data_IF_344626660374
#
_entry.id   IF_344626660374
#
_cell.length_a   1.000
_cell.length_b   1.000
_cell.length_c   1.000
_cell.angle_alpha   90.00
_cell.angle_beta   90.00
_cell.angle_gamma   90.00
#
_symmetry.space_group_name_H-M   'P 1'
#
loop_
_entity.id
_entity.type
_entity.pdbx_description
1 polymer ?
#
# COMPACT_ATOMS: atom_id res chain seq x y z
N UNK A 1 24.78 2.07 7.25
CA UNK A 1 23.57 2.86 7.64
C UNK A 1 23.77 4.23 7.78
N UNK A 2 24.44 4.35 9.04
CA UNK A 2 25.39 5.70 9.71
C UNK A 2 25.67 6.61 8.88
N UNK A 3 27.05 5.97 8.03
CA UNK A 3 27.42 6.50 7.07
C UNK A 3 26.68 6.56 5.62
N UNK A 4 25.47 6.12 5.53
CA UNK A 4 24.75 6.44 4.20
C UNK A 4 23.93 7.09 4.68
N UNK A 5 23.22 7.63 5.71
CA UNK A 5 21.98 8.38 6.44
C UNK A 5 22.69 9.77 7.11
N UNK A 6 21.98 10.91 5.81
CA UNK A 6 21.72 12.46 6.13
C UNK A 6 20.85 13.01 6.57
N UNK A 7 20.80 13.68 7.48
CA UNK A 7 19.96 14.97 7.75
C UNK A 7 20.09 16.14 7.07
N UNK A 8 18.61 16.42 6.03
CA UNK A 8 18.95 17.17 5.51
C UNK A 8 17.58 18.31 6.40
N UNK A 9 18.21 19.74 6.23
CA UNK A 9 16.83 20.71 6.26
C UNK A 9 17.42 21.64 5.09
N UNK A 10 15.71 21.69 5.35
CA UNK A 10 15.34 22.67 3.91
C UNK A 10 15.89 22.74 2.37
N UNK A 11 16.21 21.03 1.96
CA UNK A 11 16.35 20.56 0.84
C UNK A 11 17.89 20.87 0.95
N UNK A 12 18.79 20.30 1.76
CA UNK A 12 19.47 20.78 2.02
C UNK A 12 20.84 21.88 2.39
N UNK A 13 19.77 23.12 2.72
CA UNK A 13 20.27 24.59 3.43
C UNK A 13 20.92 24.07 4.68
N UNK A 14 21.06 23.09 5.93
CA UNK A 14 21.29 22.52 6.44
C UNK A 14 21.73 21.11 6.52
N UNK A 15 22.96 20.71 6.55
CA UNK A 15 23.35 19.33 6.63
C UNK A 15 24.02 18.65 8.09
N UNK A 16 23.07 17.66 8.38
CA UNK A 16 23.27 17.09 9.86
C UNK A 16 24.03 15.94 9.68
N UNK A 17 24.71 15.60 10.52
CA UNK A 17 24.93 14.19 10.69
C UNK A 17 24.14 13.08 11.73
N UNK A 18 24.34 11.72 11.64
CA UNK A 18 24.06 10.99 13.27
C UNK A 18 25.24 10.56 13.51
N UNK A 19 24.99 10.47 14.99
CA UNK A 19 26.27 10.41 15.87
C UNK A 19 25.74 8.68 16.14
N UNK A 20 26.92 7.93 16.65
CA UNK A 20 26.72 6.64 16.85
C UNK A 20 25.34 6.08 17.50
N UNK A 21 25.15 6.83 18.85
CA UNK A 21 23.87 6.53 19.29
C UNK A 21 22.64 6.62 18.47
N UNK A 22 22.30 7.13 17.11
CA UNK A 22 21.17 7.20 16.39
C UNK A 22 20.58 8.68 16.52
N UNK A 23 20.97 9.32 17.82
CA UNK A 23 21.19 11.12 17.81
C UNK A 23 21.28 12.10 16.54
N UNK A 24 20.63 12.71 16.36
CA UNK A 24 21.51 14.18 15.08
C UNK A 24 20.97 15.53 15.78
N UNK A 25 22.26 16.39 15.61
CA UNK A 25 22.08 17.58 16.35
C UNK A 25 22.43 18.73 15.48
N UNK A 26 21.96 19.82 14.76
CA UNK A 26 21.71 20.70 13.80
C UNK A 26 21.67 21.83 14.37
N UNK A 27 23.35 22.64 14.27
CA UNK A 27 23.37 23.76 15.08
C UNK A 27 23.55 25.29 13.97
N UNK A 28 23.34 25.86 14.71
CA UNK A 28 23.66 27.38 14.07
C UNK A 28 22.10 27.76 12.79
N UNK A 29 21.15 27.50 13.27
CA UNK A 29 19.72 27.19 12.56
C UNK A 29 19.21 28.42 13.15
N UNK A 30 18.52 29.30 12.20
CA UNK A 30 17.99 30.77 12.93
C UNK A 30 16.46 30.67 12.96
N UNK A 31 16.05 31.35 13.62
CA UNK A 31 14.63 31.07 13.60
C UNK A 31 13.61 31.37 12.34
N UNK A 32 12.93 30.16 11.96
CA UNK A 32 12.10 30.18 10.77
C UNK A 32 10.86 28.87 10.55
N UNK A 33 10.57 28.66 9.60
CA UNK A 33 10.09 27.70 9.45
C UNK A 33 11.06 26.34 8.50
N UNK A 34 10.98 25.14 9.07
CA UNK A 34 12.27 23.80 8.21
C UNK A 34 11.36 23.07 7.98
N UNK A 35 11.87 22.56 6.96
CA UNK A 35 11.53 20.61 6.52
C UNK A 35 12.59 20.42 6.93
N UNK A 36 12.60 18.87 8.09
CA UNK A 36 13.95 18.41 8.61
C UNK A 36 13.50 16.45 7.69
N UNK A 37 14.43 16.50 6.96
CA UNK A 37 14.17 15.19 6.23
C UNK A 37 15.50 14.25 6.65
N UNK A 38 15.36 12.69 6.48
CA UNK A 38 16.20 12.26 6.66
C UNK A 38 16.41 11.64 5.08
N UNK A 39 17.63 11.19 4.69
CA UNK A 39 18.14 10.75 3.92
C UNK A 39 18.72 9.60 3.78
N UNK A 40 18.66 8.42 3.53
CA UNK A 40 19.10 7.10 3.49
C UNK A 40 18.80 6.52 2.34
N UNK A 41 19.91 5.83 1.52
CA UNK A 41 19.60 5.31 0.08
C UNK A 41 18.54 4.06 -0.02
N UNK A 42 18.11 3.25 0.65
CA UNK A 42 17.77 2.00 0.77
C UNK A 42 16.33 2.40 0.92
N UNK A 43 16.14 3.37 2.56
CA UNK A 43 14.63 3.78 3.28
C UNK A 43 14.41 4.86 2.94
N UNK A 44 13.07 4.89 3.18
CA UNK A 44 12.17 6.37 3.30
C UNK A 44 11.81 6.58 4.42
N UNK A 45 11.89 7.94 5.33
CA UNK A 45 11.96 8.17 6.38
C UNK A 45 10.55 9.71 5.82
N UNK A 46 9.51 9.62 6.90
CA UNK A 46 8.32 11.07 6.75
C UNK A 46 9.13 12.07 7.13
N UNK A 47 8.85 13.46 6.39
CA UNK A 47 9.68 14.37 5.98
C UNK A 47 8.53 15.53 7.86
N UNK A 48 9.31 15.65 8.39
CA UNK A 48 8.91 16.99 9.50
C UNK A 48 8.87 18.04 9.61
N UNK A 49 7.79 18.90 9.69
CA UNK A 49 7.74 20.91 9.96
C UNK A 49 8.42 20.82 10.97
N UNK A 50 9.88 22.07 11.49
CA UNK A 50 10.31 22.42 12.76
C UNK A 50 9.91 23.82 12.50
N UNK A 51 9.04 24.19 13.53
CA UNK A 51 9.29 26.07 13.71
C UNK A 51 9.77 26.09 14.42
N UNK A 52 10.83 27.32 15.17
CA UNK A 52 11.75 28.23 15.55
C UNK A 52 11.22 29.36 15.40
N UNK A 53 10.43 30.04 16.82
CA UNK A 53 10.32 31.46 17.27
C UNK A 53 11.83 31.66 17.64
N UNK A 54 11.67 33.00 17.29
CA UNK A 54 12.66 34.02 17.95
C UNK A 54 13.20 33.94 18.81
N UNK A 55 11.95 33.38 20.30
CA UNK A 55 12.92 33.28 21.68
C UNK A 55 13.29 31.96 21.57
N UNK A 56 13.72 30.59 20.67
CA UNK A 56 14.49 29.81 20.58
C UNK A 56 12.99 28.68 21.31
N UNK A 57 12.06 28.44 20.82
CA UNK A 57 11.16 27.94 21.26
C UNK A 57 10.41 27.21 20.02
N UNK A 58 10.69 25.48 20.01
CA UNK A 58 10.51 24.78 18.95
C UNK A 58 9.03 24.10 18.70
N UNK A 59 8.56 23.93 17.94
CA UNK A 59 7.32 23.20 17.55
C UNK A 59 7.76 22.40 16.34
N UNK A 60 7.54 21.12 16.12
CA UNK A 60 7.12 20.10 15.16
C UNK A 60 5.97 19.71 15.25
N UNK A 61 5.73 19.49 13.46
CA UNK A 61 4.15 19.64 12.98
C UNK A 61 4.56 18.15 11.87
N UNK A 62 3.89 17.87 11.20
CA UNK A 62 3.86 16.10 9.91
C UNK A 62 3.74 17.92 9.03
N UNK A 63 4.36 17.14 7.69
CA UNK A 63 4.63 18.02 6.69
C UNK A 63 3.14 17.58 5.79
N UNK A 64 2.50 18.60 6.08
CA UNK A 64 1.15 18.59 4.75
C UNK A 64 1.65 19.77 3.75
N UNK A 65 1.61 19.53 2.60
CA UNK A 65 1.83 20.49 1.62
C UNK A 65 0.62 21.23 1.15
N UNK A 66 -0.23 20.60 1.04
CA UNK A 66 -1.62 20.91 0.30
C UNK A 66 -2.20 21.47 1.73
N UNK A 67 -2.69 21.01 2.80
CA UNK A 67 -3.41 22.16 4.47
C UNK A 67 -2.38 22.98 4.77
N UNK A 68 -1.97 23.83 4.80
CA UNK A 68 -0.73 24.24 5.34
C UNK A 68 -1.24 24.60 6.89
N UNK A 69 -2.44 24.94 7.13
CA UNK A 69 -2.82 25.27 8.30
C UNK A 69 -3.52 24.17 8.99
N UNK A 70 -3.14 22.75 8.66
CA UNK A 70 -3.44 21.73 9.30
C UNK A 70 -1.99 21.37 10.55
N UNK A 71 -2.51 21.29 11.81
CA UNK A 71 -1.60 21.17 12.77
C UNK A 71 -1.35 20.13 13.49
N UNK A 72 -1.10 18.45 12.48
CA UNK A 72 -0.76 17.71 13.98
C UNK A 72 1.25 17.64 13.95
N UNK A 73 0.54 17.72 15.49
CA UNK A 73 1.83 18.32 16.62
C UNK A 73 2.84 16.42 16.68
N UNK A 74 4.14 16.39 16.36
CA UNK A 74 4.90 15.74 16.49
C UNK A 74 5.59 16.09 17.99
N UNK A 75 5.91 15.21 18.64
CA UNK A 75 6.86 15.17 19.63
C UNK A 75 8.00 15.63 19.52
N UNK A 76 9.07 16.44 19.89
CA UNK A 76 10.37 16.87 20.02
C UNK A 76 11.53 16.11 21.29
N UNK A 77 12.40 15.97 20.63
CA UNK A 77 12.83 15.60 20.25
C UNK A 77 12.58 15.10 19.06
N UNK A 78 12.83 14.86 17.73
CA UNK A 78 12.58 14.53 16.70
C UNK A 78 12.68 13.01 16.84
N UNK A 79 11.41 11.96 16.66
CA UNK A 79 11.93 10.58 16.78
C UNK A 79 11.44 9.97 15.25
N UNK A 80 12.53 9.85 14.04
CA UNK A 80 12.34 9.68 12.88
C UNK A 80 12.16 8.12 12.72
N UNK A 81 10.87 7.07 12.28
CA UNK A 81 11.71 5.92 12.23
C UNK A 81 11.86 5.71 10.79
N UNK A 82 12.22 4.68 9.97
CA UNK A 82 12.09 4.56 8.43
C UNK A 82 10.65 3.77 8.24
N UNK A 83 9.92 4.55 7.57
CA UNK A 83 8.34 4.39 6.76
C UNK A 83 8.33 2.81 6.10
N UNK A 84 8.88 2.72 4.93
CA UNK A 84 9.49 1.63 3.98
C UNK A 84 10.56 1.40 3.43
N UNK A 85 11.34 0.73 2.78
CA UNK A 85 12.13 0.39 2.04
C UNK A 85 11.89 1.14 0.50
N UNK A 86 12.97 1.85 0.13
CA UNK A 86 12.72 1.94 -1.28
C UNK A 86 12.49 0.80 -2.43
N UNK A 87 11.76 0.80 -2.92
CA UNK A 87 11.98 -0.32 -4.50
C UNK A 87 11.88 0.59 -5.66
N UNK A 88 13.38 0.75 -5.84
CA UNK A 88 14.18 1.24 -7.13
C UNK A 88 13.75 0.66 -8.34
N UNK A 89 13.36 -0.94 -8.38
CA UNK A 89 13.37 -1.47 -9.66
C UNK A 89 11.98 -1.94 -9.58
N UNK A 90 11.11 -2.15 -10.58
CA UNK A 90 9.90 -2.43 -11.06
C UNK A 90 10.61 -4.58 -11.60
N UNK A 91 9.39 -5.18 -11.20
CA UNK A 91 10.27 -6.81 -11.78
C UNK A 91 9.44 -6.72 -13.07
N UNK A 92 9.83 -7.23 -14.01
CA UNK A 92 9.52 -7.34 -15.43
C UNK A 92 8.56 -8.39 -15.02
N UNK A 93 7.33 -8.53 -16.00
CA UNK A 93 5.64 -9.56 -16.18
C UNK A 93 6.76 -10.82 -16.52
N UNK A 94 6.86 -11.49 -15.51
CA UNK A 94 7.05 -13.42 -16.03
C UNK A 94 5.88 -14.09 -16.45
N UNK A 95 6.23 -14.59 -17.13
CA UNK A 95 5.30 -15.19 -17.78
C UNK A 95 4.96 -16.48 -16.93
N UNK A 96 3.54 -16.27 -15.90
CA UNK A 96 3.47 -17.19 -14.95
C UNK A 96 2.06 -18.29 -15.65
N UNK A 97 2.35 -19.03 -15.68
CA UNK A 97 0.62 -20.20 -16.20
C UNK A 97 0.08 -20.33 -15.35
N UNK A 98 -0.04 -19.46 -13.89
CA UNK A 98 -1.58 -18.55 -13.35
C UNK A 98 -1.82 -17.81 -14.23
N UNK A 99 -1.24 -16.93 -14.26
CA UNK A 99 -2.00 -15.64 -15.23
C UNK A 99 -2.57 -16.29 -16.53
N UNK A 100 -2.07 -17.21 -16.93
CA UNK A 100 -2.60 -17.72 -18.32
C UNK A 100 -4.05 -18.40 -18.07
N UNK A 101 -3.99 -19.19 -16.47
CA UNK A 101 -4.90 -20.32 -16.70
C UNK A 101 -6.17 -19.51 -15.96
N UNK A 102 -5.80 -18.34 -15.33
CA UNK A 102 -6.34 -17.35 -14.60
C UNK A 102 -6.85 -16.08 -15.70
N UNK A 103 -6.84 -16.35 -16.72
CA UNK A 103 -7.12 -15.23 -17.46
C UNK A 103 -8.15 -15.89 -17.90
N UNK A 104 -9.69 -14.45 -17.64
CA UNK A 104 -10.87 -14.72 -17.90
C UNK A 104 -11.25 -15.05 -19.12
N UNK A 105 -10.33 -15.20 -20.18
CA UNK A 105 -10.76 -15.50 -21.64
C UNK A 105 -10.67 -16.95 -21.57
N UNK A 106 -9.35 -17.90 -21.21
CA UNK A 106 -9.16 -18.63 -21.14
C UNK A 106 -10.14 -19.54 -20.34
N UNK A 107 -10.83 -19.16 -18.94
CA UNK A 107 -11.07 -19.59 -18.06
C UNK A 107 -13.00 -19.78 -18.61
N UNK A 108 -13.38 -18.93 -19.43
CA UNK A 108 -14.66 -18.99 -20.64
C UNK A 108 -14.82 -19.77 -21.53
N UNK A 109 -13.05 -20.04 -22.24
CA UNK A 109 -13.24 -20.86 -23.50
C UNK A 109 -13.04 -22.25 -22.71
N UNK A 110 -12.17 -22.32 -21.54
CA UNK A 110 -11.99 -23.91 -21.52
C UNK A 110 -13.26 -24.51 -20.69
N UNK A 111 -13.78 -23.86 -19.57
CA UNK A 111 -14.97 -23.82 -18.35
C UNK A 111 -16.21 -24.68 -19.04
N UNK A 112 -16.63 -24.14 -20.39
CA UNK A 112 -18.15 -24.77 -20.96
C UNK A 112 -17.51 -25.88 -21.89
N UNK A 113 -16.70 -25.98 -22.55
CA UNK A 113 -15.91 -27.55 -23.05
C UNK A 113 -15.54 -28.21 -21.91
N UNK A 114 -15.34 -28.24 -20.95
CA UNK A 114 -15.28 -29.27 -20.04
C UNK A 114 -16.85 -29.76 -19.35
N UNK A 115 -17.45 -29.16 -19.48
CA UNK A 115 -18.94 -29.05 -18.96
C UNK A 115 -19.78 -29.76 -20.18
N UNK A 116 -19.84 -29.50 -21.11
CA UNK A 116 -20.25 -30.34 -22.46
C UNK A 116 -19.69 -31.48 -22.78
N UNK A 117 -18.38 -31.87 -22.25
CA UNK A 117 -17.92 -33.06 -22.44
C UNK A 117 -18.31 -33.75 -20.74
N UNK A 118 -18.48 -33.15 -19.71
CA UNK A 118 -18.42 -34.03 -18.25
C UNK A 118 -20.06 -34.45 -17.95
N UNK A 119 -21.15 -33.14 -18.39
CA UNK A 119 -22.47 -33.28 -18.27
C UNK A 119 -22.91 -34.14 -19.04
N UNK A 120 -22.64 -35.30 -20.15
CA UNK A 120 -23.01 -36.25 -20.79
C UNK A 120 -22.59 -37.40 -19.93
N UNK A 121 -21.61 -37.49 -19.16
CA UNK A 121 -21.31 -38.75 -18.33
C UNK A 121 -22.01 -38.55 -17.02
N UNK A 122 -21.85 -37.59 -16.58
CA UNK A 122 -22.64 -37.64 -15.43
C UNK A 122 -24.31 -37.51 -15.37
N UNK A 123 -24.97 -37.52 -16.34
CA UNK A 123 -26.26 -37.16 -16.65
C UNK A 123 -26.15 -38.59 -17.18
N UNK A 124 -25.15 -39.83 -17.14
CA UNK A 124 -26.06 -41.06 -17.22
C UNK A 124 -26.18 -41.66 -16.18
N UNK A 125 -26.02 -41.35 -15.10
CA UNK A 125 -25.71 -42.15 -13.63
C UNK A 125 -26.90 -41.27 -13.21
N UNK A 126 -28.17 -42.55 -12.89
CA UNK A 126 -29.43 -42.00 -12.59
C UNK A 126 -29.60 -41.22 -11.08
N UNK A 127 -28.85 -40.73 -10.30
CA UNK A 127 -28.58 -39.95 -8.84
C UNK A 127 -28.92 -38.33 -9.50
N UNK A 128 -27.68 -38.44 -10.35
CA UNK A 128 -27.18 -37.08 -10.83
C UNK A 128 -28.36 -37.11 -11.34
N UNK A 129 -28.83 -37.41 -12.51
CA UNK A 129 -30.32 -36.92 -13.03
C UNK A 129 -31.41 -36.63 -12.08
N UNK A 130 -32.08 -37.47 -11.17
CA UNK A 130 -32.47 -37.17 -10.68
C UNK A 130 -32.06 -35.80 -9.38
N UNK A 131 -31.00 -35.29 -9.16
CA UNK A 131 -30.40 -33.96 -8.93
C UNK A 131 -30.56 -33.04 -9.28
N UNK A 132 -30.41 -33.12 -10.84
CA UNK A 132 -30.36 -31.91 -11.61
C UNK A 132 -31.78 -31.75 -11.91
N UNK A 133 -32.65 -32.46 -12.24
CA UNK A 133 -34.60 -32.84 -11.81
C UNK A 133 -34.68 -31.53 -10.54
N UNK A 134 -34.39 -31.85 -9.59
CA UNK A 134 -34.71 -31.57 -8.67
C UNK A 134 -34.10 -30.14 -8.39
N UNK A 135 -32.93 -29.32 -8.75
CA UNK A 135 -32.29 -28.57 -9.08
C UNK A 135 -33.07 -27.52 -10.08
N UNK A 136 -33.60 -28.16 -11.17
CA UNK A 136 -34.44 -27.81 -12.17
C UNK A 136 -36.39 -27.67 -11.72
N UNK A 137 -36.34 -28.22 -10.81
CA UNK A 137 -37.77 -27.61 -10.36
C UNK A 137 -37.97 -26.96 -9.03
N UNK A 138 -36.42 -26.59 -7.87
CA UNK A 138 -36.21 -25.66 -7.36
C UNK A 138 -36.46 -24.45 -7.57
N UNK A 139 -35.35 -24.48 -9.05
CA UNK A 139 -35.33 -23.23 -9.58
C UNK A 139 -36.49 -22.63 -10.78
N UNK A 140 -37.89 -23.52 -11.19
CA UNK A 140 -39.10 -23.27 -11.30
C UNK A 140 -39.49 -23.02 -10.08
N UNK A 141 -39.48 -22.93 -8.96
CA UNK A 141 -40.29 -22.80 -8.09
C UNK A 141 -39.88 -21.49 -7.20
N UNK A 142 -38.64 -21.41 -7.63
CA UNK A 142 -38.46 -19.49 -7.22
C UNK A 142 -38.74 -18.65 -8.30
N UNK A 143 -39.47 -19.08 -9.50
CA UNK A 143 -40.31 -18.04 -10.23
C UNK A 143 -41.85 -17.61 -10.41
N UNK A 144 -42.02 -18.31 -9.18
CA UNK A 144 -43.49 -18.16 -9.64
C UNK A 144 -44.16 -17.07 -8.36
N UNK A 145 -45.07 -16.15 -8.27
CA UNK A 145 -45.22 -14.97 -8.35
C UNK A 145 -45.17 -14.15 -6.97
N UNK A 146 -45.12 -12.37 -7.03
CA UNK A 146 -45.71 -12.07 -6.04
C UNK A 146 -47.44 -12.25 -6.50
N UNK A 147 -48.09 -12.41 -5.56
CA UNK A 147 -49.82 -12.63 -5.60
C UNK A 147 -50.25 -10.99 -5.56
N UNK A 148 -51.12 -10.53 -5.94
CA UNK A 148 -51.40 -9.41 -6.07
C UNK A 148 -52.06 -8.91 -4.70
#
# INVERSE_FOLDING_TARGET
WLVDTRIHVNGGEYIGFIKNDGTFTIHNVPSGSYVVEVLHPDYMYEPVRVEINSKGKYRARKLNLIQTSQIIQVPYPLKMKPMMRFNFFQVREQWRLTDFLFNPMVIMMVLPLLLIMVLPKMMNDPETKEDLKQIGNMAKMSELPEMS
#
